data_IF_984750607144
#
_entry.id   IF_984750607144
#
_cell.length_a   1.000
_cell.length_b   1.000
_cell.length_c   1.000
_cell.angle_alpha   90.00
_cell.angle_beta   90.00
_cell.angle_gamma   90.00
#
_symmetry.space_group_name_H-M   'P 1'
#
loop_
_entity.id
_entity.type
_entity.pdbx_description
1 polymer ?
#
# COMPACT_ATOMS: atom_id res chain seq x y z
N UNK A 1 -0.94 -13.93 -23.12
CA UNK A 1 -0.37 -14.51 -23.79
C UNK A 1 -0.15 -15.51 -24.23
N UNK A 2 -0.19 -16.28 -25.19
CA UNK A 2 0.24 -17.87 -25.85
C UNK A 2 0.70 -17.76 -26.84
N UNK A 3 1.36 -18.84 -26.16
CA UNK A 3 2.48 -20.03 -26.92
C UNK A 3 2.10 -20.90 -27.76
N UNK A 4 2.26 -21.36 -29.12
CA UNK A 4 2.11 -22.52 -29.54
C UNK A 4 2.35 -23.84 -28.91
N UNK A 5 2.25 -24.56 -29.46
CA UNK A 5 2.71 -26.17 -28.14
C UNK A 5 3.78 -26.59 -29.87
N UNK A 6 4.74 -27.23 -28.17
CA UNK A 6 5.58 -27.58 -29.17
C UNK A 6 5.41 -29.73 -29.29
N UNK A 7 6.59 -30.07 -30.16
CA UNK A 7 5.86 -31.26 -30.98
C UNK A 7 5.88 -32.63 -29.40
N UNK A 8 6.91 -32.46 -28.70
CA UNK A 8 7.25 -33.20 -27.75
C UNK A 8 7.05 -32.73 -26.17
N UNK A 9 5.62 -31.28 -26.21
CA UNK A 9 5.42 -30.79 -24.96
C UNK A 9 4.81 -31.97 -24.12
N UNK A 10 5.03 -31.69 -22.98
CA UNK A 10 4.29 -32.85 -21.19
C UNK A 10 3.10 -32.05 -21.50
N UNK A 11 2.66 -31.38 -21.39
CA UNK A 11 1.33 -30.27 -21.42
C UNK A 11 1.75 -28.95 -22.27
N UNK A 12 0.16 -28.67 -22.76
CA UNK A 12 0.04 -27.96 -23.44
C UNK A 12 -0.98 -27.10 -22.37
N UNK A 13 -1.24 -27.02 -21.44
CA UNK A 13 -2.28 -26.47 -20.32
C UNK A 13 -1.57 -24.82 -20.01
N UNK A 14 -0.20 -25.03 -19.54
CA UNK A 14 0.66 -23.85 -18.91
C UNK A 14 1.15 -23.06 -20.64
N UNK A 15 1.15 -22.90 -21.71
CA UNK A 15 0.77 -22.61 -22.81
C UNK A 15 0.15 -20.61 -22.80
N UNK A 16 -0.38 -20.79 -21.93
CA UNK A 16 -0.81 -19.27 -21.89
C UNK A 16 -1.18 -18.82 -20.57
N UNK A 17 -1.05 -17.56 -20.65
CA UNK A 17 -0.43 -16.69 -19.41
C UNK A 17 -1.48 -14.89 -19.32
N UNK A 18 -2.09 -15.08 -18.42
CA UNK A 18 -3.18 -14.11 -18.77
C UNK A 18 -2.87 -12.77 -17.71
N UNK A 19 -1.74 -12.19 -18.90
CA UNK A 19 -1.04 -10.63 -17.83
C UNK A 19 -2.34 -9.71 -17.22
N UNK A 20 -2.26 -9.52 -16.64
CA UNK A 20 -3.05 -8.16 -16.37
C UNK A 20 -2.27 -6.39 -16.25
N UNK A 21 -2.90 -6.08 -17.74
CA UNK A 21 -2.13 -4.70 -18.54
C UNK A 21 -2.89 -4.00 -17.11
N UNK A 22 -2.41 -3.56 -16.40
CA UNK A 22 -2.30 -2.56 -15.25
C UNK A 22 -1.92 -1.33 -16.49
N UNK A 23 -2.89 -0.07 -16.92
CA UNK A 23 -2.44 1.13 -17.80
C UNK A 23 -2.38 2.05 -16.19
N UNK A 24 -1.35 1.50 -15.86
CA UNK A 24 -0.88 3.05 -14.72
C UNK A 24 -1.63 4.24 -14.85
N UNK A 25 -2.38 4.88 -13.95
CA UNK A 25 -2.67 6.47 -14.22
C UNK A 25 -1.82 7.03 -14.81
N UNK A 26 -1.45 7.89 -15.78
CA UNK A 26 -0.41 8.60 -15.98
C UNK A 26 0.28 9.21 -14.93
N UNK A 27 0.81 9.52 -14.95
CA UNK A 27 2.27 10.82 -13.83
C UNK A 27 1.32 11.77 -13.58
N UNK A 28 0.95 11.93 -12.28
CA UNK A 28 0.01 13.08 -12.01
C UNK A 28 1.18 14.26 -12.12
N UNK A 29 0.65 15.29 -13.25
CA UNK A 29 1.16 16.20 -13.60
C UNK A 29 1.21 17.79 -12.86
N UNK A 30 2.79 17.45 -12.48
CA UNK A 30 3.19 18.68 -11.58
C UNK A 30 3.76 20.03 -11.79
N UNK A 31 2.87 20.98 -12.33
CA UNK A 31 3.68 22.23 -12.32
C UNK A 31 4.33 23.09 -11.21
N UNK A 32 6.10 23.58 -11.01
CA UNK A 32 5.82 23.74 -9.96
C UNK A 32 6.71 25.62 -10.31
N UNK A 33 6.02 26.28 -10.30
CA UNK A 33 6.02 27.93 -9.99
C UNK A 33 6.99 28.51 -8.90
N UNK A 34 8.43 29.10 -9.41
CA UNK A 34 8.83 30.21 -8.12
C UNK A 34 9.40 31.32 -9.48
N UNK A 35 9.61 32.23 -8.25
CA UNK A 35 10.51 33.44 -8.84
C UNK A 35 12.12 33.01 -9.06
N UNK A 36 12.69 32.39 -7.72
CA UNK A 36 13.71 31.69 -7.74
C UNK A 36 14.30 30.70 -7.37
N UNK A 37 15.84 30.04 -7.73
CA UNK A 37 16.19 28.60 -7.76
C UNK A 37 16.82 29.20 -6.05
N UNK A 38 16.27 28.18 -5.01
CA UNK A 38 17.06 27.95 -3.94
C UNK A 38 16.98 26.72 -3.07
N UNK A 39 17.25 26.09 -2.24
CA UNK A 39 16.82 25.09 -1.54
C UNK A 39 15.82 24.12 -0.98
N UNK A 40 15.00 24.79 -0.88
CA UNK A 40 13.49 24.51 -0.47
C UNK A 40 13.28 23.78 -2.19
N UNK A 41 13.26 24.94 -3.34
CA UNK A 41 12.89 24.13 -4.35
C UNK A 41 13.34 23.35 -4.79
N UNK A 42 15.13 23.29 -4.46
CA UNK A 42 15.88 21.78 -4.98
C UNK A 42 15.31 20.75 -4.45
N UNK A 43 15.05 21.06 -2.88
CA UNK A 43 14.91 19.39 -2.32
C UNK A 43 13.13 19.24 -2.77
N UNK A 44 12.51 19.96 -2.97
CA UNK A 44 11.01 19.89 -3.21
C UNK A 44 10.99 19.01 -4.92
N UNK A 45 11.92 19.56 -5.87
CA UNK A 45 11.93 18.96 -7.29
C UNK A 45 12.48 17.90 -7.22
N UNK A 46 13.80 17.87 -6.31
CA UNK A 46 14.01 16.41 -6.44
C UNK A 46 13.30 15.15 -6.01
N UNK A 47 12.16 15.94 -4.69
CA UNK A 47 11.98 14.65 -4.25
C UNK A 47 10.90 14.46 -5.28
N UNK A 48 10.46 15.07 -5.81
CA UNK A 48 8.77 15.07 -6.59
C UNK A 48 9.75 14.10 -7.89
N UNK A 49 10.48 14.43 -8.45
CA UNK A 49 11.34 13.82 -9.54
C UNK A 49 11.84 12.27 -9.34
N UNK A 50 12.25 11.64 -8.17
CA UNK A 50 12.70 10.34 -7.74
C UNK A 50 11.63 9.33 -7.62
N UNK A 51 10.22 9.63 -7.53
CA UNK A 51 9.28 9.33 -7.65
C UNK A 51 8.50 9.20 -8.94
N UNK A 52 8.41 7.84 -8.60
CA UNK A 52 7.68 7.18 -10.38
C UNK A 52 5.94 8.16 -10.42
N UNK A 53 5.32 8.72 -9.70
CA UNK A 53 4.19 9.30 -9.53
C UNK A 53 3.33 10.34 -10.09
N UNK A 54 5.27 10.99 -10.19
CA UNK A 54 4.97 12.62 -10.79
C UNK A 54 5.69 12.74 -11.86
N UNK A 55 4.94 13.88 -12.67
CA UNK A 55 5.71 14.39 -13.96
C UNK A 55 5.92 15.86 -13.97
N UNK A 56 7.09 16.33 -13.42
CA UNK A 56 7.58 17.94 -12.88
C UNK A 56 7.67 18.70 -13.91
N UNK A 57 6.99 19.57 -13.92
CA UNK A 57 7.74 20.86 -15.02
C UNK A 57 8.34 21.75 -13.76
N UNK A 58 8.92 22.57 -14.10
CA UNK A 58 9.25 23.31 -12.99
C UNK A 58 10.02 24.61 -14.12
N UNK A 59 9.14 25.77 -13.80
CA UNK A 59 9.36 27.02 -14.00
C UNK A 59 9.95 27.97 -13.23
N UNK A 60 11.02 28.89 -13.17
CA UNK A 60 11.19 29.88 -12.93
C UNK A 60 10.73 31.22 -13.43
N UNK A 61 10.06 32.42 -13.37
CA UNK A 61 9.83 33.54 -13.83
C UNK A 61 10.58 34.78 -13.17
N UNK A 62 11.87 34.43 -12.22
CA UNK A 62 12.57 35.51 -12.13
C UNK A 62 13.60 36.20 -13.21
N UNK A 63 14.14 37.18 -13.03
CA UNK A 63 14.80 37.63 -14.48
C UNK A 63 16.38 37.00 -14.38
N UNK A 64 16.62 36.56 -13.82
CA UNK A 64 18.36 36.11 -13.80
C UNK A 64 18.23 34.82 -13.14
N UNK A 65 17.25 33.85 -14.23
CA UNK A 65 17.36 32.18 -14.04
C UNK A 65 17.67 31.29 -15.18
N UNK A 66 18.27 31.99 -15.89
CA UNK A 66 18.88 31.10 -17.15
C UNK A 66 17.94 30.34 -17.67
N UNK A 67 18.50 28.97 -18.31
CA UNK A 67 17.68 27.85 -18.70
C UNK A 67 16.59 27.44 -18.31
N UNK A 68 16.11 27.71 -16.54
CA UNK A 68 15.33 27.18 -15.85
C UNK A 68 14.26 28.60 -15.94
N UNK A 69 14.25 29.47 -17.17
CA UNK A 69 13.29 30.60 -17.34
C UNK A 69 12.51 30.02 -18.05
N UNK A 70 10.93 29.97 -17.37
CA UNK A 70 9.57 29.63 -18.22
C UNK A 70 8.55 30.42 -18.14
N UNK A 71 7.34 30.16 -18.73
CA UNK A 71 6.24 31.69 -19.04
C UNK A 71 5.26 30.28 -17.93
N UNK A 72 4.52 31.63 -16.71
CA UNK A 72 3.13 30.60 -16.70
C UNK A 72 2.42 29.93 -17.88
N UNK A 73 1.58 29.03 -17.90
CA UNK A 73 0.59 28.80 -18.79
C UNK A 73 -0.05 30.01 -18.83
N UNK A 74 -0.37 29.84 -20.45
CA UNK A 74 -1.01 31.00 -20.88
C UNK A 74 -2.31 31.28 -21.19
N UNK A 75 -3.02 30.20 -20.89
CA UNK A 75 -4.45 29.88 -20.62
C UNK A 75 -4.94 28.43 -20.37
N UNK A 76 -5.91 28.53 -19.79
CA UNK A 76 -7.31 27.62 -19.02
C UNK A 76 -6.28 26.20 -19.92
N UNK A 77 -6.00 25.63 -21.23
CA UNK A 77 -6.07 25.01 -21.53
C UNK A 77 -4.37 23.96 -21.44
N UNK A 78 -3.38 24.63 -21.43
CA UNK A 78 -2.39 24.77 -20.87
C UNK A 78 -2.26 23.81 -19.59
N UNK A 79 -2.87 25.23 -18.46
CA UNK A 79 -2.94 25.25 -17.13
C UNK A 79 -4.10 23.76 -16.46
N UNK A 80 -4.91 23.35 -17.71
CA UNK A 80 -5.75 22.19 -17.37
C UNK A 80 -4.83 20.54 -17.62
N UNK A 81 -3.80 20.66 -17.82
CA UNK A 81 -2.97 19.84 -18.36
C UNK A 81 -2.23 19.29 -17.02
N UNK A 82 -2.14 20.16 -15.92
CA UNK A 82 -1.52 19.72 -14.62
C UNK A 82 -2.57 19.11 -13.61
N UNK A 83 -2.37 17.87 -12.85
CA UNK A 83 -3.44 17.57 -11.58
C UNK A 83 -2.76 18.66 -10.14
N UNK A 84 -1.53 19.11 -10.36
CA UNK A 84 -1.12 19.98 -9.16
C UNK A 84 -0.22 21.46 -9.74
N UNK A 85 -0.40 22.80 -8.94
CA UNK A 85 0.33 23.43 -9.09
C UNK A 85 0.65 24.17 -7.92
N UNK A 86 2.47 24.01 -8.02
CA UNK A 86 2.77 24.58 -6.74
C UNK A 86 3.25 25.84 -7.17
N UNK A 87 2.95 27.01 -6.06
CA UNK A 87 3.44 27.98 -6.23
C UNK A 87 4.64 28.41 -5.05
N UNK A 88 5.51 28.61 -5.31
CA UNK A 88 6.70 28.89 -4.02
C UNK A 88 7.05 30.03 -4.45
N UNK A 89 6.69 30.79 -2.97
CA UNK A 89 6.78 32.45 -2.94
C UNK A 89 6.30 33.00 -4.10
N UNK A 90 5.56 32.88 -4.83
CA UNK A 90 5.41 33.35 -6.28
C UNK A 90 5.32 35.18 -6.32
N UNK A 91 5.63 36.06 -7.25
CA UNK A 91 5.38 37.34 -7.03
C UNK A 91 4.15 37.65 -7.42
N UNK A 92 2.40 38.04 -7.10
CA UNK A 92 1.72 37.99 -7.43
C UNK A 92 1.25 39.12 -7.97
N UNK A 93 1.85 40.23 -8.84
CA UNK A 93 1.83 40.89 -9.54
C UNK A 93 2.03 40.07 -11.28
N UNK A 94 2.74 39.01 -11.63
CA UNK A 94 3.33 38.28 -12.26
C UNK A 94 2.34 37.48 -12.75
N UNK A 95 1.26 36.49 -11.74
CA UNK A 95 0.06 36.07 -12.25
C UNK A 95 -1.01 36.21 -11.98
N UNK A 96 -1.17 37.80 -11.78
CA UNK A 96 -2.26 38.67 -11.36
C UNK A 96 -3.69 37.82 -12.66
N UNK A 97 -2.77 37.93 -13.84
CA UNK A 97 -3.63 38.33 -15.43
C UNK A 97 -4.08 36.66 -15.70
N UNK A 98 -3.91 35.83 -14.52
CA UNK A 98 -4.02 34.17 -14.86
C UNK A 98 -5.01 34.17 -13.57
N UNK A 99 -5.53 34.92 -13.14
CA UNK A 99 -6.88 34.89 -11.68
C UNK A 99 -8.16 34.63 -11.98
N UNK A 100 -8.05 34.65 -13.02
CA UNK A 100 -9.47 33.41 -13.34
C UNK A 100 -9.23 32.16 -14.29
N UNK A 101 -8.16 31.93 -14.80
CA UNK A 101 -7.84 30.59 -15.17
C UNK A 101 -7.48 30.03 -13.96
N UNK A 102 -6.87 30.56 -12.96
CA UNK A 102 -6.63 29.75 -11.23
C UNK A 102 -7.77 29.54 -10.75
N UNK A 103 -9.05 30.45 -10.80
CA UNK A 103 -10.23 30.16 -10.57
C UNK A 103 -11.07 29.27 -11.03
N UNK A 104 -10.98 28.73 -12.19
CA UNK A 104 -11.62 27.87 -13.09
C UNK A 104 -10.79 26.29 -12.86
N UNK A 105 -9.45 26.79 -12.82
CA UNK A 105 -8.27 25.38 -12.87
C UNK A 105 -9.43 25.05 -11.35
N UNK A 106 -9.61 25.44 -10.30
CA UNK A 106 -10.16 25.13 -8.90
C UNK A 106 -11.52 24.53 -8.89
N UNK A 107 -12.84 25.32 -9.52
CA UNK A 107 -13.97 24.69 -9.27
C UNK A 107 -14.12 23.81 -10.58
N UNK A 108 -13.54 24.02 -12.05
CA UNK A 108 -14.41 23.52 -12.85
C UNK A 108 -13.44 22.08 -13.32
N UNK A 109 -12.22 22.04 -12.85
CA UNK A 109 -11.05 20.95 -13.63
C UNK A 109 -10.93 20.55 -12.24
N UNK A 110 -11.24 21.18 -11.10
CA UNK A 110 -11.15 20.22 -9.70
C UNK A 110 -9.54 19.98 -9.71
N UNK A 111 -9.07 20.87 -10.01
CA UNK A 111 -7.52 21.22 -9.87
C UNK A 111 -6.75 21.43 -8.12
N UNK A 112 -5.45 21.14 -8.17
CA UNK A 112 -4.64 21.50 -6.72
C UNK A 112 -3.97 22.46 -6.51
N UNK A 113 -4.14 23.37 -5.90
CA UNK A 113 -2.82 24.39 -5.76
C UNK A 113 -2.11 24.14 -4.36
N UNK A 114 -0.87 23.92 -4.50
CA UNK A 114 0.23 24.24 -3.11
C UNK A 114 0.63 25.52 -3.38
N UNK A 115 0.11 26.50 -2.35
CA UNK A 115 0.88 28.01 -1.97
C UNK A 115 1.66 27.83 -0.92
N UNK A 116 2.87 28.07 -1.09
CA UNK A 116 4.33 28.21 -0.55
C UNK A 116 4.40 29.72 -0.01
N UNK A 117 3.81 30.33 0.87
CA UNK A 117 4.26 32.12 1.23
C UNK A 117 5.59 32.67 1.41
N UNK A 118 6.17 33.27 0.92
CA UNK A 118 7.45 33.63 1.47
C UNK A 118 7.77 35.35 1.53
N UNK A 119 8.66 36.00 1.23
CA UNK A 119 9.58 37.22 1.17
C UNK A 119 8.46 37.74 -0.27
N UNK A 120 7.93 37.35 -1.39
CA UNK A 120 7.80 37.76 -2.58
C UNK A 120 6.35 38.00 -2.37
N UNK A 121 5.55 36.67 -2.02
CA UNK A 121 3.93 37.44 -1.50
C UNK A 121 3.84 38.41 -0.63
N UNK A 122 4.37 37.47 0.56
CA UNK A 122 4.33 38.97 1.47
C UNK A 122 4.40 40.55 1.37
N UNK A 123 5.80 40.86 0.30
CA UNK A 123 5.88 42.01 -0.04
C UNK A 123 4.79 42.88 -0.93
N UNK A 124 3.91 41.85 -1.18
CA UNK A 124 2.72 42.59 -1.82
C UNK A 124 1.35 42.29 -1.09
N UNK A 125 1.26 41.93 -0.08
CA UNK A 125 0.48 41.51 0.59
C UNK A 125 -0.68 42.51 1.16
N UNK A 126 -1.50 42.50 1.78
CA UNK A 126 -2.75 41.50 1.41
C UNK A 126 -2.87 41.71 -0.46
N UNK A 127 -2.88 40.99 -0.99
CA UNK A 127 -3.53 40.18 -2.55
C UNK A 127 -5.43 39.82 -2.39
N UNK A 128 -5.79 40.78 -2.65
CA UNK A 128 -7.32 40.23 -2.78
C UNK A 128 -7.85 39.42 -3.69
N UNK A 129 -7.33 39.41 -4.63
CA UNK A 129 -7.67 38.30 -5.54
C UNK A 129 -7.37 36.78 -5.27
N UNK A 130 -5.88 36.58 -4.91
CA UNK A 130 -5.39 35.85 -4.44
C UNK A 130 -5.58 35.18 -3.28
N UNK A 131 -5.79 35.96 -2.38
CA UNK A 131 -6.05 35.57 -0.56
C UNK A 131 -8.01 35.12 -0.95
N UNK A 132 -8.38 35.61 -1.27
CA UNK A 132 -9.64 34.97 -2.18
C UNK A 132 -9.89 33.51 -2.39
N UNK A 133 -8.57 32.94 -3.12
CA UNK A 133 -8.77 31.51 -3.33
C UNK A 133 -8.34 30.41 -1.52
N UNK A 134 -7.20 31.58 -1.02
CA UNK A 134 -6.68 31.01 -0.14
C UNK A 134 -7.23 30.36 1.08
N UNK A 135 -7.01 29.54 1.93
CA UNK A 135 -7.64 29.25 3.54
C UNK A 135 -7.53 30.39 4.35
N UNK A 136 -6.19 31.08 4.57
CA UNK A 136 -6.09 32.18 5.36
C UNK A 136 -4.73 33.12 4.38
N UNK A 137 -4.92 34.36 5.26
CA UNK A 137 -3.96 35.64 4.50
C UNK A 137 -3.58 36.85 5.76
N UNK A 138 -2.94 37.74 5.32
CA UNK A 138 -3.13 38.70 6.33
C UNK A 138 -3.38 39.65 5.77
N UNK A 139 -4.51 40.24 6.57
CA UNK A 139 -5.46 41.46 6.77
C UNK A 139 -4.98 43.06 6.49
N UNK A 140 -3.13 42.64 6.74
CA UNK A 140 -3.06 43.87 6.56
C UNK A 140 -1.85 44.28 5.93
N UNK A 141 -1.18 45.06 5.30
CA UNK A 141 0.43 45.12 5.16
C UNK A 141 1.32 44.25 6.16
N UNK A 142 2.34 43.36 5.70
CA UNK A 142 2.88 42.62 6.48
C UNK A 142 4.31 42.00 5.91
N UNK A 143 5.67 42.16 6.70
CA UNK A 143 6.68 41.65 6.44
C UNK A 143 6.85 40.71 6.96
N UNK A 144 7.43 39.54 5.82
CA UNK A 144 8.11 38.39 6.05
C UNK A 144 9.19 38.33 7.90
N UNK A 145 8.68 37.26 8.25
CA UNK A 145 9.97 37.31 9.71
C UNK A 145 10.68 36.73 9.63
N UNK A 146 11.95 36.69 10.11
CA UNK A 146 13.09 35.63 10.28
C UNK A 146 13.10 35.46 11.34
N UNK A 147 12.88 34.79 12.75
CA UNK A 147 12.43 33.79 13.62
C UNK A 147 12.06 32.45 13.81
N UNK A 148 12.94 31.81 14.79
CA UNK A 148 12.24 30.43 14.95
C UNK A 148 10.99 30.49 15.07
N UNK A 149 10.11 29.46 14.43
CA UNK A 149 8.91 29.74 14.89
C UNK A 149 7.98 27.99 14.43
N UNK A 150 7.32 27.30 15.78
CA UNK A 150 7.35 25.95 15.42
C UNK A 150 5.70 25.92 14.65
N UNK A 151 5.54 24.59 13.88
CA UNK A 151 3.85 24.23 13.94
C UNK A 151 3.29 23.62 14.57
N UNK A 152 2.29 23.79 15.53
CA UNK A 152 1.67 22.93 16.63
C UNK A 152 0.37 22.65 15.59
N UNK A 153 0.42 21.19 15.20
CA UNK A 153 -0.73 20.69 14.98
C UNK A 153 -2.11 20.94 15.76
N UNK A 154 -3.22 21.14 14.88
CA UNK A 154 -4.69 21.25 15.26
C UNK A 154 -4.89 19.78 15.68
N UNK A 155 -5.75 19.93 16.87
CA UNK A 155 -5.48 18.45 17.74
C UNK A 155 -6.40 17.37 17.04
N UNK A 156 -7.56 17.92 16.59
CA UNK A 156 -8.41 17.71 15.90
C UNK A 156 -8.77 16.98 14.15
N UNK A 157 -7.15 17.77 13.85
CA UNK A 157 -6.80 17.64 12.64
C UNK A 157 -5.80 16.45 12.80
N UNK A 158 -4.94 15.72 13.44
CA UNK A 158 -3.87 15.41 13.71
C UNK A 158 -3.51 14.04 12.36
N UNK A 159 -4.52 13.44 12.31
CA UNK A 159 -4.62 12.40 11.04
C UNK A 159 -4.47 12.72 9.55
N UNK A 160 -5.08 13.75 9.24
CA UNK A 160 -4.85 14.64 8.33
C UNK A 160 -3.47 14.09 7.22
N UNK A 161 -3.88 13.77 6.18
CA UNK A 161 -2.27 13.30 5.36
C UNK A 161 -0.85 14.44 5.87
N UNK A 162 -1.53 15.26 5.32
CA UNK A 162 -0.47 16.50 5.45
C UNK A 162 0.13 16.32 6.95
N UNK A 163 -0.72 16.27 8.06
CA UNK A 163 0.28 16.19 9.35
C UNK A 163 0.45 14.99 9.56
N UNK A 164 -0.08 13.76 9.23
CA UNK A 164 0.30 12.40 10.16
C UNK A 164 1.66 11.66 9.58
N UNK A 165 2.49 12.42 10.77
CA UNK A 165 3.94 12.01 10.59
C UNK A 165 4.09 10.19 11.18
N UNK A 166 3.18 10.03 12.35
CA UNK A 166 3.23 8.59 12.83
C UNK A 166 2.15 8.25 12.61
N UNK A 167 1.64 7.25 12.95
CA UNK A 167 0.56 6.28 13.15
C UNK A 167 -0.67 6.67 14.17
N UNK A 168 -0.06 7.14 15.27
CA UNK A 168 -0.97 7.26 16.85
C UNK A 168 -0.72 9.09 17.07
N UNK A 169 -1.85 9.99 17.49
CA UNK A 169 -1.88 10.69 18.52
C UNK A 169 -0.78 11.22 19.20
N UNK A 170 -0.20 10.67 19.94
CA UNK A 170 0.72 10.78 20.78
C UNK A 170 2.10 10.99 20.04
N UNK A 171 2.52 10.09 19.50
CA UNK A 171 3.54 9.52 18.61
C UNK A 171 3.79 11.07 17.18
N UNK A 172 2.46 11.39 16.87
CA UNK A 172 2.17 12.41 16.09
C UNK A 172 2.76 13.72 16.30
N UNK A 173 1.90 13.94 17.38
CA UNK A 173 2.85 15.42 18.21
C UNK A 173 4.15 15.25 18.65
N UNK A 174 5.11 14.34 19.16
CA UNK A 174 6.25 13.92 19.48
C UNK A 174 6.90 14.25 17.98
N UNK A 175 6.67 14.06 16.94
CA UNK A 175 7.05 14.23 15.81
C UNK A 175 7.03 14.84 15.12
N UNK A 176 6.14 15.97 15.49
CA UNK A 176 6.09 17.47 15.29
C UNK A 176 6.74 18.50 16.50
N UNK A 177 7.17 18.05 17.13
CA UNK A 177 7.95 18.61 18.02
C UNK A 177 9.06 18.17 17.88
N UNK A 178 9.86 17.39 17.50
CA UNK A 178 11.14 17.04 17.19
C UNK A 178 11.37 17.78 16.03
N UNK A 179 10.63 18.45 14.56
CA UNK A 179 10.88 18.82 13.89
C UNK A 179 11.88 20.23 14.03
N UNK A 180 12.60 20.15 13.34
CA UNK A 180 13.29 21.30 12.95
C UNK A 180 12.34 22.79 13.28
N UNK A 181 12.62 23.75 13.49
CA UNK A 181 11.80 25.37 13.60
C UNK A 181 11.54 25.72 12.53
N UNK A 182 10.64 26.15 11.62
CA UNK A 182 10.51 27.29 10.77
C UNK A 182 11.06 28.38 10.68
N UNK A 183 12.33 29.27 10.15
CA UNK A 183 13.40 29.96 9.91
C UNK A 183 12.36 31.43 9.08
N UNK A 184 11.50 31.06 8.53
CA UNK A 184 10.99 32.29 7.72
C UNK A 184 9.18 31.88 7.61
N UNK A 185 8.50 33.00 7.69
CA UNK A 185 7.10 32.91 7.77
C UNK A 185 6.98 34.40 7.58
N UNK A 186 5.28 34.26 7.13
CA UNK A 186 4.59 35.07 6.63
C UNK A 186 3.13 35.00 8.23
N UNK A 187 3.00 36.04 8.41
CA UNK A 187 2.15 36.29 9.72
C UNK A 187 0.58 36.65 9.08
N UNK A 188 -0.23 35.81 8.49
CA UNK A 188 -1.47 35.69 8.27
C UNK A 188 -2.32 35.71 9.80
N UNK A 189 -3.31 36.96 9.80
CA UNK A 189 -4.51 36.88 10.61
C UNK A 189 -6.02 36.44 10.31
N UNK A 190 -6.73 36.60 8.87
CA UNK A 190 -7.60 36.12 8.41
C UNK A 190 -7.58 35.15 8.40
N UNK A 191 -8.60 34.32 8.40
CA UNK A 191 -8.68 33.32 8.12
C UNK A 191 -10.14 33.12 7.49
N UNK A 192 -10.34 32.39 6.33
CA UNK A 192 -11.99 32.27 5.16
C UNK A 192 -12.50 31.50 6.14
N UNK A 193 -13.65 31.84 6.25
CA UNK A 193 -14.86 30.71 6.65
C UNK A 193 -14.99 29.12 6.38
N UNK A 194 -14.80 28.87 5.04
CA UNK A 194 -14.42 27.42 4.24
C UNK A 194 -13.32 26.63 5.28
N UNK A 195 -12.26 27.22 5.52
CA UNK A 195 -10.78 26.80 5.80
C UNK A 195 -10.65 25.84 7.02
N UNK A 196 -10.05 24.86 6.88
CA UNK A 196 -9.54 24.35 7.43
C UNK A 196 -8.30 23.78 8.17
N UNK A 197 -7.86 24.78 9.55
CA UNK A 197 -6.85 24.89 9.81
C UNK A 197 -5.72 23.71 10.65
N UNK A 198 -4.92 23.62 9.61
CA UNK A 198 -4.14 21.79 10.76
C UNK A 198 -3.06 22.56 11.43
N UNK A 199 -2.20 23.64 11.40
CA UNK A 199 -1.34 23.61 11.69
C UNK A 199 -1.15 25.35 12.14
N UNK A 200 -0.50 25.74 13.68
CA UNK A 200 -0.71 27.10 14.10
C UNK A 200 0.92 27.71 14.55
N UNK A 201 1.26 28.69 14.53
CA UNK A 201 2.59 29.05 15.18
C UNK A 201 1.93 28.91 16.72
N UNK A 202 3.56 27.93 17.20
CA UNK A 202 3.82 28.11 18.59
C UNK A 202 3.74 29.35 19.46
N UNK A 203 4.15 30.36 18.70
CA UNK A 203 3.68 32.09 18.74
C UNK A 203 2.82 32.67 18.70
N UNK A 204 1.98 33.52 19.85
CA UNK A 204 0.77 34.71 19.62
C UNK A 204 1.42 35.50 18.71
N UNK A 205 0.58 35.78 18.24
CA UNK A 205 0.84 36.72 16.90
C UNK A 205 -0.31 38.13 17.51
N UNK A 206 -0.38 39.34 16.74
CA UNK A 206 -1.51 40.26 17.83
C UNK A 206 -2.95 39.83 17.48
N UNK A 207 -3.15 40.45 18.84
CA UNK A 207 -4.57 39.96 19.32
C UNK A 207 -4.55 38.75 19.88
N UNK A 208 -3.47 37.95 20.53
CA UNK A 208 -3.45 37.21 21.30
C UNK A 208 -4.18 35.23 20.98
N UNK A 209 -3.92 35.57 19.63
CA UNK A 209 -4.28 34.33 18.82
C UNK A 209 -2.83 33.47 18.11
N UNK A 210 -2.85 32.52 18.32
CA UNK A 210 -1.79 31.64 17.18
C UNK A 210 -2.57 31.97 15.41
N UNK A 211 -1.35 32.10 14.54
CA UNK A 211 -1.34 32.41 13.51
C UNK A 211 -1.48 30.97 12.62
N UNK A 212 -2.02 30.79 11.90
CA UNK A 212 -2.30 29.60 11.24
C UNK A 212 -0.92 29.74 10.19
N UNK A 213 -0.43 28.75 10.12
CA UNK A 213 1.15 28.17 9.33
C UNK A 213 0.43 27.26 8.27
N UNK A 214 -0.50 26.25 8.29
CA UNK A 214 -0.91 25.37 7.26
C UNK A 214 -2.39 24.98 7.90
N UNK A 215 -3.38 24.98 6.04
CA UNK A 215 -4.20 24.80 6.36
C UNK A 215 -5.04 24.57 4.51
N UNK A 216 -5.96 24.29 4.46
CA UNK A 216 -6.25 24.00 2.87
C UNK A 216 -7.79 24.59 3.28
N UNK A 217 -8.47 24.77 1.96
CA UNK A 217 -9.29 25.31 1.80
C UNK A 217 -10.03 24.55 0.44
N UNK A 218 -11.64 23.95 0.40
CA UNK A 218 -11.91 23.47 -1.31
C UNK A 218 -12.91 24.48 -1.78
N UNK A 219 -12.86 24.73 -3.42
CA UNK A 219 -13.49 25.79 -3.84
C UNK A 219 -13.84 24.71 -5.24
N UNK A 220 -15.39 24.00 -5.07
CA UNK A 220 -15.87 23.16 -6.06
C UNK A 220 -15.18 22.12 -5.38
N UNK A 221 -14.72 21.01 -6.48
CA UNK A 221 -13.80 19.66 -6.13
C UNK A 221 -12.79 20.09 -5.92
N UNK A 222 -11.97 21.26 -6.36
CA UNK A 222 -10.69 21.60 -6.52
C UNK A 222 -10.39 22.23 -4.76
N UNK A 223 -8.86 21.84 -4.64
CA UNK A 223 -8.12 21.89 -3.41
C UNK A 223 -7.00 22.96 -3.15
N UNK A 224 -6.91 23.65 -2.47
CA UNK A 224 -6.26 24.64 -2.20
C UNK A 224 -5.33 24.50 -0.50
N UNK A 225 -4.36 23.82 -0.81
CA UNK A 225 -3.76 23.78 0.58
C UNK A 225 -2.25 24.93 0.67
N UNK A 226 -2.33 25.91 1.83
CA UNK A 226 -1.14 26.97 1.81
C UNK A 226 -0.35 26.86 3.05
N UNK A 227 0.64 27.28 2.95
CA UNK A 227 2.02 27.37 4.07
C UNK A 227 2.58 28.66 4.54
N UNK A 228 2.01 28.99 5.37
CA UNK A 228 2.76 30.54 5.88
C UNK A 228 4.25 30.22 6.41
N UNK A 229 5.04 29.36 6.47
CA UNK A 229 6.40 29.04 6.98
C UNK A 229 6.68 28.18 5.97
N UNK A 230 8.45 28.49 6.06
CA UNK A 230 9.07 27.49 5.99
C UNK A 230 10.56 27.92 6.86
N UNK A 231 12.10 26.99 5.41
CA UNK A 231 11.59 25.94 4.89
C UNK A 231 11.55 24.53 5.24
N UNK A 232 11.36 23.83 4.55
CA UNK A 232 10.48 22.23 4.68
C UNK A 232 11.97 21.82 4.57
N UNK A 233 12.99 22.05 3.41
CA UNK A 233 14.26 21.31 3.48
C UNK A 233 15.02 20.91 4.40
N UNK A 234 15.15 22.05 5.58
CA UNK A 234 16.08 21.25 6.80
C UNK A 234 15.10 19.92 7.63
N UNK A 235 13.97 19.40 7.36
CA UNK A 235 13.57 18.17 7.77
C UNK A 235 14.19 17.09 7.41
N UNK A 236 14.41 17.14 6.05
CA UNK A 236 14.87 16.33 5.38
C UNK A 236 16.77 16.49 5.33
N UNK A 237 17.06 17.01 5.77
CA UNK A 237 18.62 17.32 6.27
C UNK A 237 19.28 17.17 7.79
N UNK A 238 18.23 17.72 8.65
CA UNK A 238 18.98 17.78 10.03
C UNK A 238 19.26 16.42 10.68
N UNK A 239 19.30 15.74 10.14
CA UNK A 239 19.59 14.03 10.82
C UNK A 239 20.43 13.37 9.83
N UNK A 240 21.05 13.81 9.94
CA UNK A 240 22.83 12.74 9.08
C UNK A 240 23.41 11.98 9.91
N UNK A 241 22.83 12.05 11.26
CA UNK A 241 22.91 10.82 11.90
C UNK A 241 22.41 10.24 13.20
N UNK A 242 20.97 10.86 13.16
CA UNK A 242 19.60 9.99 13.50
C UNK A 242 18.38 9.59 11.73
N UNK A 243 18.58 8.49 11.58
CA UNK A 243 17.86 7.66 10.65
C UNK A 243 16.35 8.55 10.31
N UNK A 244 15.76 9.29 11.89
CA UNK A 244 14.33 9.16 12.04
C UNK A 244 13.70 10.57 10.73
N UNK A 245 15.11 11.58 10.61
CA UNK A 245 14.75 13.12 9.99
C UNK A 245 14.14 12.82 8.67
N UNK A 246 14.40 12.02 8.05
CA UNK A 246 14.34 12.06 6.72
C UNK A 246 13.56 11.49 6.26
N UNK A 247 12.73 10.63 7.46
CA UNK A 247 11.53 9.89 7.15
C UNK A 247 10.08 10.44 7.31
N UNK A 248 10.37 11.72 8.16
CA UNK A 248 9.14 12.94 8.30
C UNK A 248 9.34 14.20 7.46
N UNK A 249 10.42 14.40 6.53
CA UNK A 249 10.03 15.11 5.62
C UNK A 249 9.38 14.35 4.07
N UNK A 250 9.80 12.66 3.68
CA UNK A 250 9.43 12.05 2.91
C UNK A 250 7.71 11.84 3.01
N UNK A 251 7.29 11.70 4.47
CA UNK A 251 5.94 11.55 5.06
C UNK A 251 5.27 12.57 5.33
N UNK A 252 5.72 13.87 5.22
CA UNK A 252 4.77 15.29 5.11
C UNK A 252 4.14 15.61 3.79
N UNK A 253 5.93 15.47 2.80
CA UNK A 253 5.51 15.45 1.53
C UNK A 253 4.67 14.34 0.52
N UNK A 254 4.83 13.55 0.88
CA UNK A 254 3.97 12.44 0.04
C UNK A 254 2.30 12.49 0.85
N UNK A 255 2.21 12.88 2.02
CA UNK A 255 1.09 13.15 3.08
C UNK A 255 0.09 14.19 1.87
N UNK A 256 1.00 15.37 2.15
CA UNK A 256 0.49 16.70 1.24
C UNK A 256 0.10 16.58 -0.33
N UNK A 257 1.38 16.19 -0.99
CA UNK A 257 0.75 15.64 -2.66
C UNK A 257 0.03 14.62 -2.67
N UNK A 258 0.10 13.39 -1.67
CA UNK A 258 -1.37 12.29 -1.90
C UNK A 258 -2.08 13.40 -1.92
N UNK A 259 -2.79 13.72 -0.90
CA UNK A 259 -4.26 14.28 -1.01
C UNK A 259 -4.05 15.62 -1.58
N UNK A 260 -3.20 15.91 -2.10
CA UNK A 260 -3.32 17.14 -3.33
C UNK A 260 -4.00 16.51 -4.87
N UNK A 261 -3.30 15.97 -5.10
CA UNK A 261 -3.25 14.99 -6.32
C UNK A 261 -4.20 13.74 -6.20
N UNK A 262 -4.99 13.22 -5.25
CA UNK A 262 -5.46 11.89 -5.16
C UNK A 262 -7.31 12.82 -5.50
N UNK A 263 -7.83 12.55 -6.31
CA UNK A 263 -9.45 12.97 -6.59
C UNK A 263 -10.44 12.51 -5.36
N UNK A 264 -11.58 12.93 -5.58
CA UNK A 264 -12.51 13.13 -4.57
C UNK A 264 -12.91 11.86 -4.07
N UNK A 265 -12.71 10.80 -5.26
CA UNK A 265 -12.79 8.94 -5.34
C UNK A 265 -12.07 8.81 -4.01
N UNK A 266 -11.07 9.10 -3.32
CA UNK A 266 -10.26 8.63 -2.07
C UNK A 266 -11.28 8.30 -0.86
N UNK A 267 -12.17 7.72 -1.10
CA UNK A 267 -13.20 6.94 -0.28
C UNK A 267 -12.87 6.90 1.01
N UNK A 268 -12.87 7.28 2.15
CA UNK A 268 -12.68 7.37 3.62
C UNK A 268 -12.77 5.78 4.04
N UNK A 269 -13.34 5.60 3.51
CA UNK A 269 -14.05 3.83 3.68
C UNK A 269 -13.76 3.40 2.13
N UNK A 270 -12.71 2.37 2.20
CA UNK A 270 -12.74 1.48 0.91
C UNK A 270 -11.91 -0.19 1.17
N UNK A 271 -12.39 -0.89 0.49
CA UNK A 271 -11.77 -2.13 0.48
C UNK A 271 -11.60 -2.88 -0.98
N UNK A 272 -10.23 -2.79 -1.05
CA UNK A 272 -9.62 -3.25 -2.39
C UNK A 272 -8.81 -4.68 -2.36
N UNK A 273 -8.69 -5.30 -3.34
CA UNK A 273 -7.41 -6.31 -3.37
C UNK A 273 -6.29 -5.80 -3.61
N UNK A 274 -5.61 -6.35 -3.28
CA UNK A 274 -3.66 -6.19 -3.23
C UNK A 274 -3.75 -6.40 -4.80
N UNK A 275 -3.78 -7.34 -5.40
CA UNK A 275 -3.73 -7.67 -7.04
C UNK A 275 -5.37 -8.11 -7.34
N UNK A 276 -5.40 -8.37 -8.96
CA UNK A 276 -6.37 -8.14 -9.59
C UNK A 276 -6.13 -9.54 -9.95
N UNK A 277 -6.13 -10.07 -10.20
CA UNK A 277 -5.13 -11.42 -10.68
C UNK A 277 -4.07 -11.95 -9.52
N UNK A 278 -4.41 -13.76 -9.25
CA UNK A 278 -3.73 -14.65 -8.80
C UNK A 278 -3.63 -16.03 -9.31
N UNK A 279 -2.49 -16.39 -8.43
CA UNK A 279 -2.05 -17.52 -9.61
C UNK A 279 -2.88 -19.14 -8.33
N UNK A 280 -3.22 -20.10 -8.63
CA UNK A 280 -4.01 -21.27 -8.37
C UNK A 280 -3.09 -21.70 -6.96
N UNK A 281 -4.12 -21.75 -5.80
CA UNK A 281 -2.84 -21.78 -4.49
C UNK A 281 -2.45 -20.64 -3.72
N UNK A 282 -2.41 -19.61 -4.41
CA UNK A 282 -1.88 -18.41 -4.01
C UNK A 282 -3.21 -17.36 -2.88
N UNK A 283 -2.80 -17.09 -1.75
CA UNK A 283 -3.16 -16.42 -0.85
C UNK A 283 -4.28 -14.78 -1.31
N UNK A 284 -4.86 -14.86 -1.93
CA UNK A 284 -5.90 -13.70 -2.05
C UNK A 284 -6.76 -12.74 -0.98
N UNK A 285 -5.30 -11.73 -0.62
CA UNK A 285 -5.57 -10.41 0.52
C UNK A 285 -6.04 -9.28 0.16
N UNK A 286 -6.88 -8.77 1.04
CA UNK A 286 -7.42 -8.12 0.82
C UNK A 286 -7.11 -6.64 1.71
N UNK A 287 -6.77 -5.59 1.57
CA UNK A 287 -6.55 -4.25 2.11
C UNK A 287 -7.99 -3.55 2.33
N UNK A 288 -8.66 -2.91 3.69
CA UNK A 288 -9.33 -2.31 3.84
C UNK A 288 -8.94 -1.14 4.61
N UNK A 289 -9.30 0.36 4.77
CA UNK A 289 -8.89 0.93 5.17
C UNK A 289 -10.48 1.83 6.03
N UNK A 290 -10.45 1.87 6.99
CA UNK A 290 -11.84 2.70 7.76
C UNK A 290 -11.31 4.04 8.45
N UNK A 291 -11.51 5.31 7.73
CA UNK A 291 -11.63 6.93 8.36
C UNK A 291 -12.66 7.30 8.01
N UNK A 292 -12.58 8.33 8.89
CA UNK A 292 -14.14 9.61 8.72
C UNK A 292 -13.25 10.80 7.84
N UNK A 293 -13.91 11.54 7.79
CA UNK A 293 -13.92 12.62 6.10
C UNK A 293 -12.68 13.24 7.36
N UNK A 294 -11.99 13.27 8.54
CA UNK A 294 -10.95 13.72 9.28
C UNK A 294 -9.88 13.20 8.77
N UNK A 295 -9.94 12.37 8.77
CA UNK A 295 -8.75 10.62 8.34
C UNK A 295 -8.34 10.28 9.67
N UNK A 296 -9.50 10.60 10.96
CA UNK A 296 -9.20 9.57 12.22
C UNK A 296 -10.02 8.63 11.58
N UNK A 297 -9.30 7.36 12.25
CA UNK A 297 -9.39 5.75 12.70
C UNK A 297 -10.66 5.99 13.19
N UNK A 298 -12.02 5.05 12.12
CA UNK A 298 -13.72 5.15 12.62
C UNK A 298 -13.41 3.76 13.71
N UNK A 299 -13.88 4.42 14.87
CA UNK A 299 -13.75 3.14 15.78
C UNK A 299 -14.71 1.86 16.35
N UNK A 300 -14.94 0.97 16.33
CA UNK A 300 -15.95 0.00 15.93
C UNK A 300 -16.34 -0.23 15.18
N UNK A 301 -15.71 -0.03 13.89
CA UNK A 301 -16.01 -0.39 12.52
C UNK A 301 -15.84 -2.02 12.82
N UNK A 302 -16.73 -2.97 11.83
CA UNK A 302 -16.58 -4.21 11.63
C UNK A 302 -15.99 -4.56 10.20
N UNK A 303 -16.03 -5.23 9.51
CA UNK A 303 -15.90 -5.61 8.20
C UNK A 303 -16.09 -6.99 7.37
N UNK A 304 -16.61 -7.18 6.65
CA UNK A 304 -17.31 -8.61 6.02
C UNK A 304 -16.70 -8.48 4.59
N UNK A 305 -15.81 -9.46 3.82
CA UNK A 305 -15.89 -9.13 2.24
C UNK A 305 -16.33 -10.92 1.86
N UNK A 306 -17.15 -10.88 0.92
CA UNK A 306 -17.45 -11.52 -0.01
C UNK A 306 -17.08 -12.25 -1.46
N UNK A 307 -16.85 -13.38 -1.65
CA UNK A 307 -16.12 -13.82 -3.09
C UNK A 307 -17.60 -14.37 -3.83
N UNK A 308 -17.82 -14.62 -4.89
CA UNK A 308 -18.82 -15.26 -5.76
C UNK A 308 -18.10 -15.48 -6.67
N UNK A 309 -18.26 -16.55 -7.09
CA UNK A 309 -17.77 -17.04 -8.58
C UNK A 309 -18.96 -16.91 -9.72
N UNK A 310 -18.22 -16.42 -10.39
CA UNK A 310 -19.18 -16.22 -11.92
C UNK A 310 -19.71 -16.59 -12.71
N UNK A 311 -19.15 -18.68 -12.51
CA UNK A 311 -19.69 -19.23 -12.79
C UNK A 311 -20.53 -20.37 -12.27
N UNK A 312 -20.13 -20.72 -11.06
CA UNK A 312 -20.87 -21.51 -10.40
C UNK A 312 -21.52 -20.83 -9.25
N UNK A 313 -21.87 -19.96 -9.29
CA UNK A 313 -22.26 -19.09 -7.68
C UNK A 313 -21.55 -19.09 -6.19
N UNK A 314 -20.63 -20.25 -6.48
CA UNK A 314 -20.32 -20.61 -5.11
C UNK A 314 -19.99 -18.94 -4.63
N UNK A 315 -20.01 -19.22 -2.97
CA UNK A 315 -19.78 -18.31 -2.43
C UNK A 315 -18.79 -18.21 -1.07
N UNK A 316 -17.63 -17.61 -1.01
CA UNK A 316 -16.63 -17.29 0.03
C UNK A 316 -16.39 -16.19 0.60
N UNK A 317 -17.23 -16.48 2.41
CA UNK A 317 -16.71 -15.09 3.28
C UNK A 317 -15.47 -15.31 3.99
N UNK A 318 -15.12 -13.95 4.40
CA UNK A 318 -14.25 -13.57 5.44
C UNK A 318 -13.84 -12.61 5.88
N UNK A 319 -13.80 -12.19 6.83
CA UNK A 319 -13.61 -11.36 7.96
C UNK A 319 -12.52 -10.21 8.02
N UNK A 320 -12.97 -9.09 7.82
CA UNK A 320 -12.28 -8.03 8.23
C UNK A 320 -11.81 -7.71 9.37
N UNK A 321 -10.18 -8.13 9.87
CA UNK A 321 -9.26 -8.46 10.71
C UNK A 321 -9.01 -6.38 11.21
N UNK A 322 -9.15 -6.72 11.87
CA UNK A 322 -8.33 -4.75 12.33
C UNK A 322 -7.33 -5.02 12.59
N UNK A 323 -6.28 -4.52 11.99
CA UNK A 323 -4.88 -4.18 12.31
C UNK A 323 -4.46 -2.71 12.70
N UNK A 324 -5.49 -2.35 13.23
CA UNK A 324 -5.23 -1.11 14.42
C UNK A 324 -5.12 0.69 13.35
N UNK A 325 -5.40 1.50 13.87
CA UNK A 325 -5.21 2.42 12.80
C UNK A 325 -6.26 2.77 12.14
N UNK A 326 -6.86 2.07 11.88
CA UNK A 326 -8.59 1.93 10.86
C UNK A 326 -7.66 1.28 9.60
N UNK A 327 -6.66 0.36 9.96
CA UNK A 327 -6.32 -0.56 8.53
C UNK A 327 -6.78 -1.60 9.14
N UNK A 328 -7.49 -2.91 8.23
CA UNK A 328 -7.99 -3.86 7.70
C UNK A 328 -7.45 -4.85 6.95
N UNK A 329 -7.48 -6.04 7.36
CA UNK A 329 -7.06 -7.20 6.06
C UNK A 329 -7.81 -8.12 6.40
N UNK A 330 -8.47 -9.06 5.74
CA UNK A 330 -9.03 -9.93 4.98
C UNK A 330 -7.82 -11.07 4.20
N UNK A 331 -8.17 -12.24 4.44
CA UNK A 331 -7.39 -13.16 3.46
C UNK A 331 -8.20 -14.67 3.49
N UNK A 332 -8.22 -15.14 1.97
CA UNK A 332 -8.80 -16.28 1.04
C UNK A 332 -7.47 -17.14 1.06
N UNK A 333 -7.82 -18.56 1.65
CA UNK A 333 -6.72 -19.61 1.10
C UNK A 333 -7.87 -20.95 0.05
N UNK A 334 -7.05 -21.15 -0.72
CA UNK A 334 -7.49 -22.55 -1.21
C UNK A 334 -8.82 -22.20 -2.44
N UNK A 335 -8.66 -20.87 -3.15
CA UNK A 335 -9.85 -20.35 -3.36
C UNK A 335 -9.69 -21.38 -4.93
N UNK A 336 -10.77 -22.16 -5.78
CA UNK A 336 -10.59 -22.62 -6.77
C UNK A 336 -10.63 -21.31 -8.36
N UNK A 337 -10.08 -22.00 -9.28
CA UNK A 337 -9.44 -21.14 -10.08
C UNK A 337 -10.59 -20.58 -11.22
N UNK A 338 -10.60 -19.21 -11.27
CA UNK A 338 -12.29 -18.93 -11.59
C UNK A 338 -11.77 -17.08 -11.91
N UNK A 339 -13.33 -16.49 -12.10
CA UNK A 339 -13.81 -15.42 -11.83
C UNK A 339 -14.91 -15.17 -10.78
N UNK A 340 -14.14 -14.03 -9.88
CA UNK A 340 -14.97 -13.70 -9.06
C UNK A 340 -15.47 -12.03 -8.60
N UNK A 341 -16.34 -11.90 -8.75
CA UNK A 341 -17.24 -11.03 -8.09
C UNK A 341 -16.25 -10.88 -6.61
N UNK A 342 -16.21 -9.86 -5.89
CA UNK A 342 -15.89 -9.27 -4.63
C UNK A 342 -17.29 -8.06 -4.03
N UNK A 343 -17.28 -8.20 -2.96
CA UNK A 343 -18.13 -7.20 -2.24
C UNK A 343 -17.74 -7.05 -0.88
N UNK A 344 -17.13 -6.09 -0.81
CA UNK A 344 -17.03 -5.52 1.01
C UNK A 344 -17.13 -4.74 1.37
N UNK A 345 -17.50 -5.16 2.35
CA UNK A 345 -18.49 -4.13 3.19
C UNK A 345 -18.06 -3.38 4.63
N UNK A 346 -17.75 -2.14 5.06
CA UNK A 346 -17.84 -2.23 6.69
C UNK A 346 -19.19 -1.39 6.90
N UNK A 347 -19.40 -1.75 8.21
CA UNK A 347 -20.68 -1.53 9.09
C UNK A 347 -20.39 -0.95 10.09
N UNK A 348 -21.16 -0.19 11.15
CA UNK A 348 -20.97 -0.01 12.55
C UNK A 348 -22.35 0.20 13.23
N UNK A 349 -22.57 -0.62 14.27
CA UNK A 349 -23.57 -0.60 15.41
C UNK A 349 -24.76 -1.35 14.05
N UNK A 350 -24.36 -2.50 13.20
CA UNK A 350 -25.43 -2.59 12.30
C UNK A 350 -25.87 -2.21 11.20
N UNK A 351 -25.28 -0.80 11.01
CA UNK A 351 -25.53 -0.08 9.86
C UNK A 351 -24.03 0.21 8.72
N UNK A 352 -24.63 -0.19 7.37
CA UNK A 352 -23.85 -0.34 6.88
C UNK A 352 -23.18 0.98 6.42
N UNK A 353 -22.08 1.11 6.52
CA UNK A 353 -21.68 2.48 6.34
C UNK A 353 -20.59 2.77 5.20
N UNK A 354 -20.21 1.58 4.00
CA UNK A 354 -19.87 1.42 2.74
C UNK A 354 -19.66 0.17 2.34
N UNK A 355 -20.17 -0.05 1.01
CA UNK A 355 -20.04 -1.11 0.21
C UNK A 355 -19.51 -1.24 -0.97
N UNK A 356 -17.99 -1.78 -1.04
CA UNK A 356 -17.01 -1.68 -2.24
C UNK A 356 -17.07 -2.68 -3.38
N UNK A 357 -16.92 -2.96 -4.57
CA UNK A 357 -17.63 -3.86 -5.07
C UNK A 357 -16.39 -3.60 -6.36
N UNK A 358 -15.85 -5.09 -7.00
CA UNK A 358 -15.02 -5.40 -7.58
C UNK A 358 -15.12 -6.67 -8.70
N UNK A 359 -13.95 -7.13 -9.16
CA UNK A 359 -13.78 -8.19 -9.59
C UNK A 359 -12.19 -8.56 -9.45
N UNK A 360 -11.94 -9.52 -9.58
CA UNK A 360 -10.63 -10.60 -9.49
C UNK A 360 -10.79 -11.33 -10.78
N UNK A 361 -9.54 -12.43 -10.50
CA UNK A 361 -9.09 -13.79 -11.18
C UNK A 361 -8.12 -14.41 -10.13
N UNK A 362 -8.64 -15.36 -10.41
CA UNK A 362 -7.40 -16.85 -9.92
C UNK A 362 -7.03 -17.82 -11.48
N UNK A 363 -6.16 -17.77 -11.36
CA UNK A 363 -5.80 -18.79 -13.06
C UNK A 363 -5.84 -20.13 -12.67
N UNK A 364 -5.51 -20.71 -13.36
CA UNK A 364 -5.83 -22.00 -13.67
C UNK A 364 -4.60 -22.76 -13.65
N UNK A 365 -3.00 -22.35 -13.25
CA UNK A 365 -2.05 -23.04 -13.52
C UNK A 365 -1.35 -22.11 -11.58
N UNK A 366 -0.86 -23.03 -11.54
CA UNK A 366 0.05 -23.42 -10.10
C UNK A 366 1.56 -22.49 -10.87
N UNK A 367 2.15 -22.28 -9.40
CA UNK A 367 3.42 -21.51 -9.40
C UNK A 367 4.39 -22.60 -10.03
N UNK A 368 4.05 -23.84 -9.59
CA UNK A 368 5.15 -24.73 -10.04
C UNK A 368 4.85 -25.26 -11.46
N UNK A 369 3.63 -25.18 -11.98
CA UNK A 369 3.60 -25.16 -13.52
C UNK A 369 3.82 -24.44 -14.33
N UNK A 370 4.38 -23.20 -13.69
CA UNK A 370 4.90 -21.78 -14.04
C UNK A 370 6.36 -21.61 -14.21
N UNK A 371 7.16 -22.69 -13.11
CA UNK A 371 8.38 -23.23 -13.77
C UNK A 371 8.66 -24.84 -12.58
N UNK A 372 8.82 -25.40 -13.67
CA UNK A 372 8.78 -26.93 -13.53
C UNK A 372 10.08 -27.13 -12.72
N UNK A 373 11.33 -26.24 -12.86
CA UNK A 373 12.80 -26.49 -12.57
C UNK A 373 12.40 -26.67 -11.23
N UNK A 374 13.35 -27.54 -11.37
CA UNK A 374 13.51 -28.04 -9.24
C UNK A 374 14.46 -26.87 -8.58
N UNK A 375 14.67 -26.54 -7.21
CA UNK A 375 15.33 -25.73 -6.17
C UNK A 375 16.43 -26.02 -6.37
N UNK A 376 17.80 -26.14 -6.65
CA UNK A 376 18.67 -27.37 -6.17
C UNK A 376 19.20 -26.61 -5.04
N UNK A 377 19.49 -25.23 -4.87
CA UNK A 377 20.08 -24.67 -3.53
C UNK A 377 19.11 -25.00 -2.44
N UNK A 378 17.79 -25.34 -2.54
CA UNK A 378 16.80 -25.44 -1.29
C UNK A 378 16.78 -26.94 -0.89
N UNK A 379 17.09 -27.44 -2.01
CA UNK A 379 16.96 -29.49 -2.14
C UNK A 379 18.43 -29.65 -1.40
N UNK A 380 19.48 -28.77 -1.98
CA UNK A 380 20.93 -29.43 -0.75
C UNK A 380 20.95 -28.80 0.16
N UNK A 381 20.29 -27.84 1.03
CA UNK A 381 19.96 -27.34 2.09
C UNK A 381 19.37 -28.15 2.79
N UNK A 382 18.19 -28.67 2.37
CA UNK A 382 17.56 -30.10 3.30
C UNK A 382 18.18 -31.22 3.24
N UNK A 383 18.88 -31.68 2.33
CA UNK A 383 20.11 -32.92 2.53
C UNK A 383 21.06 -32.63 3.42
N UNK A 384 21.78 -31.59 3.42
CA UNK A 384 22.24 -31.33 4.52
C UNK A 384 21.84 -31.44 5.73
N UNK A 385 20.47 -30.84 5.85
CA UNK A 385 19.79 -30.50 7.15
C UNK A 385 19.58 -32.40 7.96
N UNK A 386 18.81 -32.77 6.28
CA UNK A 386 18.40 -34.11 7.37
C UNK A 386 19.46 -35.15 6.94
N UNK A 387 20.50 -34.77 6.89
CA UNK A 387 21.54 -36.06 6.49
C UNK A 387 21.54 -36.57 5.26
N UNK A 388 20.88 -36.43 4.42
CA UNK A 388 20.33 -37.15 3.05
C UNK A 388 21.75 -36.57 1.87
N UNK A 389 21.92 -36.96 0.31
CA UNK A 389 22.13 -36.47 -0.47
C UNK A 389 21.37 -35.54 -1.39
N UNK A 390 21.88 -34.96 -2.30
CA UNK A 390 21.00 -34.31 -2.98
C UNK A 390 22.07 -34.73 -4.26
N UNK A 391 20.97 -35.30 -5.36
CA UNK A 391 21.42 -35.86 -6.48
C UNK A 391 20.53 -34.91 -7.81
N UNK A 392 21.19 -34.78 -8.99
CA UNK A 392 20.73 -33.79 -9.68
C UNK A 392 19.77 -34.81 -10.63
N UNK A 393 18.36 -34.78 -11.30
CA UNK A 393 17.81 -35.26 -12.38
C UNK A 393 18.55 -35.91 -13.23
N UNK A 394 19.48 -35.86 -13.94
CA UNK A 394 20.49 -36.45 -14.80
C UNK A 394 21.55 -37.60 -14.41
N UNK A 395 21.06 -37.69 -12.98
CA UNK A 395 21.91 -38.70 -12.43
C UNK A 395 21.16 -39.37 -11.52
N UNK A 396 19.96 -39.88 -12.00
CA UNK A 396 18.65 -40.67 -10.99
C UNK A 396 19.26 -42.31 -11.45
N UNK A 397 19.41 -42.42 -11.87
CA UNK A 397 20.33 -44.19 -12.21
C UNK A 397 21.41 -43.97 -10.43
N UNK A 398 22.35 -43.28 -11.00
CA UNK A 398 23.07 -43.43 -9.93
C UNK A 398 22.52 -43.05 -8.28
N UNK A 399 21.43 -42.00 -7.99
CA UNK A 399 20.46 -42.15 -6.77
C UNK A 399 19.81 -43.27 -6.57
N UNK A 400 19.53 -43.97 -7.22
CA UNK A 400 18.67 -45.80 -7.23
C UNK A 400 19.70 -46.39 -7.03
N UNK A 401 20.74 -46.41 -7.32
CA UNK A 401 21.81 -47.53 -6.85
C UNK A 401 22.42 -47.11 -5.18
N UNK A 402 22.63 -45.81 -5.53
CA UNK A 402 23.32 -45.53 -4.00
C UNK A 402 21.96 -45.91 -2.77
N UNK A 403 20.50 -46.05 -3.15
CA UNK A 403 19.60 -46.77 -2.53
C UNK A 403 19.74 -48.25 -2.46
N UNK A 404 20.62 -48.88 -1.23
CA UNK A 404 20.90 -49.97 -1.06
C UNK A 404 19.54 -50.50 -0.08
N UNK A 405 18.01 -51.00 -0.64
CA UNK A 405 17.24 -51.11 -0.11
C UNK A 405 17.77 -52.60 0.86
N UNK A 406 17.96 -52.42 2.34
CA UNK A 406 18.13 -53.72 3.22
C UNK A 406 17.00 -54.66 3.19
N UNK A 407 16.82 -55.63 2.97
CA UNK A 407 15.68 -56.31 3.02
C UNK A 407 15.23 -56.27 4.45
N UNK A 408 13.95 -55.34 4.62
CA UNK A 408 13.68 -55.64 6.00
C UNK A 408 13.14 -56.97 6.36
N UNK A 409 13.65 -58.12 7.22
CA UNK A 409 13.27 -59.12 7.71
C UNK A 409 11.89 -59.07 8.38
N UNK A 410 11.18 -59.33 7.78
CA UNK A 410 9.49 -59.45 8.39
C UNK A 410 9.59 -60.54 9.00
N UNK A 411 9.52 -60.96 10.10
CA UNK A 411 9.19 -62.38 11.40
C UNK A 411 7.78 -62.37 11.07
N UNK A 412 7.23 -62.86 10.32
CA UNK A 412 5.93 -63.60 10.61
C UNK A 412 5.98 -64.71 11.28
N UNK A 413 5.55 -64.73 12.29
CA UNK A 413 4.83 -65.51 13.35
C UNK A 413 3.97 -65.97 13.13
N UNK A 414 3.73 -67.19 12.49
CA UNK A 414 2.25 -68.13 12.48
C UNK A 414 2.14 -68.96 13.39
N UNK A 415 1.13 -68.68 14.06
CA UNK A 415 0.77 -69.86 14.95
C UNK A 415 0.05 -70.86 14.42
N UNK A 416 0.33 -71.82 14.22
CA UNK A 416 -0.75 -73.35 13.79
C UNK A 416 -1.22 -73.95 14.61
N UNK A 417 -2.90 -73.70 14.85
CA UNK A 417 -3.66 -74.41 15.50
C UNK A 417 -3.84 -75.72 15.45
N UNK A 418 -3.21 -76.33 15.56
CA UNK A 418 -3.50 -78.23 15.47
C UNK A 418 -4.27 -78.54 15.89
N UNK A 419 -4.93 -78.19 17.26
CA UNK A 419 -6.50 -78.00 17.00
C UNK A 419 -7.71 -78.35 15.83
N UNK A 420 -8.20 -79.24 16.35
CA UNK A 420 -9.44 -79.09 15.04
C UNK A 420 -9.26 -79.58 13.44
N UNK A 421 -7.83 -80.27 13.27
CA UNK A 421 -7.46 -81.14 12.35
C UNK A 421 -7.37 -82.43 12.21
N UNK A 422 -8.46 -82.73 11.37
CA UNK A 422 -9.25 -84.07 11.37
C UNK A 422 -8.11 -85.10 11.04
N UNK A 423 -7.37 -85.00 10.15
CA UNK A 423 -6.23 -86.26 10.00
C UNK A 423 -5.41 -86.47 11.16
N UNK A 424 -5.10 -85.62 12.26
CA UNK A 424 -3.97 -85.81 13.24
C UNK A 424 -5.17 -86.86 14.51
N UNK A 425 -6.18 -87.03 14.08
CA UNK A 425 -7.03 -87.87 14.96
C UNK A 425 -6.93 -88.97 14.55
N UNK A 426 -7.18 -88.90 13.48
CA UNK A 426 -7.21 -90.25 12.10
C UNK A 426 -5.61 -91.02 12.33
N UNK A 427 -4.54 -89.64 12.35
CA UNK A 427 -3.34 -90.76 12.49
C UNK A 427 -3.20 -91.17 14.36
N UNK A 428 -3.64 -90.44 15.56
CA UNK A 428 -3.86 -90.81 16.70
C UNK A 428 -4.56 -92.27 16.59
N UNK A 429 -6.08 -92.17 16.45
CA UNK A 429 -6.52 -93.84 16.26
C UNK A 429 -6.29 -94.27 14.83
N UNK A 430 -5.23 -94.55 14.95
CA UNK A 430 -4.26 -95.19 13.90
C UNK A 430 -3.21 -95.93 14.18
N UNK A 431 -2.54 -94.90 15.46
CA UNK A 431 -1.88 -95.60 16.12
C UNK A 431 -2.00 -96.61 17.51
N UNK A 432 -3.15 -95.53 17.79
CA UNK A 432 -3.95 -96.78 19.05
C UNK A 432 -4.30 -98.23 18.68
N UNK A 433 -4.95 -98.03 17.17
CA UNK A 433 -5.57 -99.16 16.44
C UNK A 433 -4.24 -100.46 16.58
N UNK A 434 -3.43 -99.65 15.88
CA UNK A 434 -2.21 -100.50 15.49
C UNK A 434 -1.70 -100.52 16.61
N UNK A 435 -1.67 -100.17 17.58
CA UNK A 435 -1.34 -100.63 19.11
C UNK A 435 -1.99 -101.96 19.61
N UNK A 436 -3.24 -101.86 19.26
CA UNK A 436 -3.83 -102.46 20.04
C UNK A 436 -4.27 -103.81 18.82
N UNK A 437 -3.81 -104.27 17.73
CA UNK A 437 -3.70 -104.97 16.98
C UNK A 437 -2.07 -105.82 17.49
N UNK A 438 -0.96 -105.35 17.65
CA UNK A 438 -0.10 -105.78 17.88
C UNK A 438 -0.12 -106.51 19.16
N UNK A 439 -0.45 -105.51 20.47
CA UNK A 439 -1.00 -106.13 21.47
C UNK A 439 -1.69 -107.81 21.62
N UNK A 440 -2.85 -107.36 20.64
CA UNK A 440 -3.67 -109.04 20.18
C UNK A 440 -2.39 -109.90 19.63
N UNK A 441 -1.98 -109.38 18.73
CA UNK A 441 -1.33 -110.97 17.96
C UNK A 441 -0.23 -111.03 19.18
N UNK A 442 -0.10 -110.62 19.81
CA UNK A 442 1.24 -111.11 20.84
C UNK A 442 0.49 -111.37 22.07
N UNK A 443 -0.64 -111.47 22.14
CA UNK A 443 -1.60 -112.58 23.46
C UNK A 443 -1.02 -111.29 24.34
N UNK A 444 -1.05 -110.16 24.54
CA UNK A 444 -1.07 -109.83 26.47
C UNK A 444 -2.04 -108.92 26.57
N UNK A 445 -3.45 -109.84 26.41
CA UNK A 445 -4.54 -109.22 26.72
C UNK A 445 -5.09 -110.26 27.66
#
# INVERSE_FOLDING_TARGET
MTVPPLADEQTDANNQQTLPVKILKSRAKVLVVSESADYELGFLTRFLRQSDKYDVTLILTGDKVGNLSGRFPSGQTELNRYDLVVLYDPVPGKIKNHANELRSYLNDRNGAIWMLMGSHYAAQAPVPWLDSLLPFAPSQRVTVKYTDVRAEPVEGQLFHPALRLADDRAAIRSAWHALPPFRVWVPCDSIHPRAVILARASTVVRGGKRAPIMGYRRLGGGKVFATAAGPFWTWGFVGLGVNESIENYGRFLNGVLSWLTTPEDYTPLAIQPERQVYNRGEAIKFRGHAFDQGYRPLPDVTGVIALTDEKSGERYEADLIDKGNGAFEAEFTGIPPGTYKYAGRFEKGGTLLKESKGRLRVEQHSLEEANPGGMPANLQAIARLSGGKYVDWTDFDRAVNDMSPHPIVQNTRAEFTLWGRSWLLFLIVGALSLEWLVRKMNQLL
#
